data_IF_539372721015
#
_entry.id   IF_539372721015
#
_cell.length_a   1.000
_cell.length_b   1.000
_cell.length_c   1.000
_cell.angle_alpha   90.00
_cell.angle_beta   90.00
_cell.angle_gamma   90.00
#
_symmetry.space_group_name_H-M   'P 1'
#
loop_
_entity.id
_entity.type
_entity.pdbx_description
1 polymer ?
#
# COMPACT_ATOMS: atom_id res chain seq x y z
N UNK A 1 7.53 14.33 3.01
CA UNK A 1 8.64 14.43 1.65
C UNK A 1 9.03 15.56 1.47
N UNK A 2 10.79 15.84 1.30
CA UNK A 2 11.23 17.04 0.51
C UNK A 2 11.33 16.63 -1.05
N UNK A 3 10.93 17.38 -1.97
CA UNK A 3 12.23 17.36 -3.23
C UNK A 3 12.84 18.23 -3.77
N UNK A 4 13.85 17.64 -4.24
CA UNK A 4 14.81 18.42 -5.20
C UNK A 4 14.42 19.57 -5.84
N UNK A 5 14.77 20.69 -6.07
CA UNK A 5 14.34 21.42 -6.45
C UNK A 5 16.07 22.10 -7.31
N UNK A 6 15.77 21.54 -8.72
CA UNK A 6 17.26 21.85 -9.38
C UNK A 6 16.77 23.63 -9.74
N UNK A 7 15.65 24.10 -9.43
CA UNK A 7 15.31 25.37 -10.08
C UNK A 7 16.15 26.45 -9.27
N UNK A 8 17.00 27.81 -10.10
CA UNK A 8 17.56 28.61 -9.26
C UNK A 8 16.70 29.97 -9.51
N UNK A 9 16.36 30.43 -8.45
CA UNK A 9 15.78 31.89 -8.50
C UNK A 9 16.59 32.82 -9.30
N UNK A 10 16.25 33.45 -10.61
CA UNK A 10 16.25 34.53 -11.09
C UNK A 10 17.22 35.45 -10.01
N UNK A 11 18.39 35.78 -10.30
CA UNK A 11 19.46 36.83 -8.96
C UNK A 11 19.86 35.98 -7.75
N UNK A 12 19.40 34.60 -7.42
CA UNK A 12 20.33 34.08 -6.52
C UNK A 12 21.23 32.85 -7.01
N UNK A 13 22.33 32.92 -6.44
CA UNK A 13 23.34 31.95 -7.00
C UNK A 13 22.97 30.05 -6.46
N UNK A 14 23.78 29.08 -7.02
CA UNK A 14 22.72 27.52 -7.00
C UNK A 14 23.06 27.27 -5.43
N UNK A 15 24.28 27.80 -4.81
CA UNK A 15 24.92 27.47 -3.75
C UNK A 15 24.28 28.23 -2.11
N UNK A 16 23.20 29.11 -3.04
CA UNK A 16 22.25 29.79 -1.89
C UNK A 16 20.91 29.18 -1.52
N UNK A 17 20.56 28.82 -2.92
CA UNK A 17 19.59 28.51 -2.85
C UNK A 17 19.08 26.53 -2.22
N UNK A 18 17.95 26.53 -0.79
CA UNK A 18 18.22 25.33 -0.38
C UNK A 18 18.00 24.15 -1.73
N UNK A 19 18.73 22.91 -1.72
CA UNK A 19 18.35 22.05 -2.81
C UNK A 19 16.63 21.28 -2.93
N UNK A 20 15.99 21.08 -1.24
CA UNK A 20 15.03 20.53 -0.86
C UNK A 20 13.76 21.58 -0.96
N UNK A 21 13.07 21.55 -2.08
CA UNK A 21 11.64 22.10 -1.66
C UNK A 21 10.27 21.26 -0.88
N UNK A 22 9.84 21.65 0.29
CA UNK A 22 8.54 21.07 0.77
C UNK A 22 8.92 21.88 2.21
N UNK A 23 7.98 20.62 3.49
CA UNK A 23 7.52 19.56 2.77
C UNK A 23 6.45 19.61 2.09
N UNK A 24 5.97 18.09 1.44
CA UNK A 24 4.85 17.53 0.84
C UNK A 24 4.29 16.58 1.24
N UNK A 25 3.19 15.58 0.50
CA UNK A 25 2.27 14.53 0.70
C UNK A 25 2.38 13.69 -0.47
N UNK A 26 2.94 12.73 -0.64
CA UNK A 26 2.39 11.85 -1.63
C UNK A 26 0.61 11.37 -1.78
N UNK A 27 0.42 11.91 -3.12
CA UNK A 27 -1.06 11.66 -3.19
C UNK A 27 -1.56 10.58 -4.23
N UNK A 28 -0.94 10.54 -4.96
CA UNK A 28 -0.77 9.25 -5.80
C UNK A 28 0.42 8.38 -5.85
N UNK A 29 0.47 7.03 -5.96
CA UNK A 29 1.56 6.36 -6.49
C UNK A 29 1.19 5.86 -8.37
N UNK A 30 1.63 6.30 -9.14
CA UNK A 30 1.58 6.35 -10.83
C UNK A 30 2.23 4.90 -11.37
N UNK A 31 3.71 4.93 -10.91
CA UNK A 31 4.45 3.92 -11.33
C UNK A 31 5.54 3.50 -9.86
N UNK A 32 6.23 2.69 -9.92
CA UNK A 32 6.93 2.01 -9.02
C UNK A 32 8.33 3.22 -8.75
N UNK A 33 8.47 4.48 -9.85
CA UNK A 33 9.66 5.39 -10.05
C UNK A 33 8.43 6.35 -9.69
N UNK A 34 7.35 6.62 -10.02
CA UNK A 34 6.52 7.95 -10.65
C UNK A 34 5.41 8.42 -9.40
N UNK A 35 6.06 9.08 -8.52
CA UNK A 35 4.51 9.84 -7.75
C UNK A 35 4.08 11.59 -7.67
N UNK A 36 3.03 11.58 -7.59
CA UNK A 36 2.30 12.75 -7.48
C UNK A 36 2.62 13.01 -6.24
N UNK A 37 2.66 14.09 -6.17
CA UNK A 37 3.10 15.05 -4.76
C UNK A 37 2.36 16.52 -4.47
N UNK A 38 1.79 16.45 -3.32
CA UNK A 38 0.79 17.99 -3.76
C UNK A 38 2.06 18.78 -2.37
N UNK A 39 2.16 19.69 -3.08
CA UNK A 39 3.01 20.67 -2.20
C UNK A 39 1.81 22.04 -2.01
N UNK A 40 2.38 22.62 -0.82
CA UNK A 40 1.37 23.53 -0.07
C UNK A 40 0.51 24.59 -1.24
N UNK A 41 1.17 25.07 -2.29
CA UNK A 41 0.65 25.50 -3.34
C UNK A 41 0.60 24.73 -4.81
N UNK A 42 0.73 23.66 -5.72
CA UNK A 42 1.15 22.93 -6.43
C UNK A 42 1.12 21.41 -6.32
N UNK A 43 0.62 20.50 -7.05
CA UNK A 43 0.44 19.56 -7.77
C UNK A 43 1.49 18.95 -8.62
N UNK A 44 2.82 18.27 -8.22
CA UNK A 44 3.92 17.51 -9.63
C UNK A 44 3.62 16.23 -9.75
N UNK A 45 4.41 15.72 -10.43
CA UNK A 45 4.38 14.45 -10.56
C UNK A 45 6.30 14.22 -10.59
N UNK A 46 7.04 12.97 -9.64
CA UNK A 46 8.17 13.40 -9.57
C UNK A 46 8.61 11.75 -9.48
N UNK A 47 10.16 11.39 -10.10
CA UNK A 47 10.59 10.22 -9.82
C UNK A 47 11.37 10.29 -8.40
N UNK A 48 11.10 8.92 -8.08
CA UNK A 48 11.64 8.40 -6.30
C UNK A 48 12.99 8.80 -6.06
N UNK A 49 13.87 8.98 -6.88
CA UNK A 49 15.08 9.47 -6.52
C UNK A 49 15.29 11.12 -6.31
N UNK A 50 14.19 12.04 -6.83
CA UNK A 50 14.36 12.80 -6.51
C UNK A 50 13.05 13.68 -5.10
N UNK A 51 12.77 12.85 -4.51
CA UNK A 51 12.48 13.39 -3.24
C UNK A 51 12.86 12.15 -1.90
N UNK A 52 12.66 12.85 -0.80
CA UNK A 52 13.67 12.38 0.57
C UNK A 52 12.24 11.97 1.53
N UNK A 53 12.72 11.35 2.16
CA UNK A 53 11.93 11.55 3.70
C UNK A 53 11.38 12.81 4.84
N UNK A 54 10.35 13.35 4.78
CA UNK A 54 10.41 14.63 5.91
C UNK A 54 10.29 13.89 7.04
N UNK A 55 11.65 14.01 7.83
CA UNK A 55 11.86 13.34 9.33
C UNK A 55 11.79 14.83 10.32
N UNK A 56 10.77 15.71 9.98
CA UNK A 56 10.34 16.84 10.78
C UNK A 56 9.98 16.51 12.13
N UNK A 57 9.99 16.70 13.20
CA UNK A 57 8.78 16.73 14.06
C UNK A 57 7.41 17.20 14.22
N UNK A 58 7.78 18.39 13.29
CA UNK A 58 6.82 19.32 13.53
C UNK A 58 6.17 19.55 11.59
N UNK A 59 5.39 18.50 11.55
CA UNK A 59 4.79 18.90 9.92
C UNK A 59 3.63 19.73 9.89
N UNK A 60 3.86 20.95 9.14
CA UNK A 60 2.58 22.17 8.90
C UNK A 60 1.35 21.96 8.83
N UNK A 61 0.28 22.29 9.28
CA UNK A 61 -1.03 22.06 9.89
C UNK A 61 -1.78 21.75 8.30
N UNK A 62 -1.50 22.13 7.25
CA UNK A 62 -2.14 22.07 6.15
C UNK A 62 -1.80 20.46 5.59
N UNK A 63 -0.48 19.42 6.22
CA UNK A 63 -0.05 18.60 5.83
C UNK A 63 -1.15 17.67 6.82
N UNK A 64 -1.02 18.12 8.32
CA UNK A 64 -1.35 17.65 8.94
C UNK A 64 -3.00 17.36 8.71
N UNK A 65 -4.17 18.36 8.44
CA UNK A 65 -5.07 18.21 7.65
C UNK A 65 -5.41 17.62 6.53
N UNK A 66 -4.42 17.27 5.30
CA UNK A 66 -4.92 16.08 4.87
C UNK A 66 -4.64 14.94 4.84
N UNK A 67 -3.72 14.28 6.10
CA UNK A 67 -3.99 13.23 6.40
C UNK A 67 -5.03 13.17 7.44
N UNK A 68 -6.13 13.77 7.62
CA UNK A 68 -7.45 13.96 8.32
C UNK A 68 -8.28 13.90 7.60
N UNK A 69 -8.28 14.53 6.40
CA UNK A 69 -9.89 14.75 5.88
C UNK A 69 -9.81 14.07 4.03
N UNK A 70 -8.87 13.33 3.57
CA UNK A 70 -8.34 12.94 2.16
C UNK A 70 -7.49 12.06 2.09
N UNK A 71 -7.67 10.62 2.77
CA UNK A 71 -6.35 9.88 2.36
C UNK A 71 -6.63 8.88 3.52
N UNK A 72 -7.93 7.82 3.21
CA UNK A 72 -7.86 6.89 3.48
C UNK A 72 -6.42 5.93 2.55
N UNK A 73 -5.51 5.55 3.63
CA UNK A 73 -4.72 4.63 3.54
C UNK A 73 -4.71 3.79 2.28
N UNK A 74 -4.51 4.44 0.98
CA UNK A 74 -4.01 3.35 -0.04
C UNK A 74 -2.64 2.96 0.24
N UNK A 75 -2.45 1.71 1.46
CA UNK A 75 -1.92 0.47 1.34
C UNK A 75 -2.35 0.22 0.32
N UNK A 76 -1.25 -0.45 -0.51
CA UNK A 76 -1.20 -1.55 -1.67
C UNK A 76 -2.84 -2.69 -0.76
N UNK A 77 -3.67 -2.67 -1.55
CA UNK A 77 -4.64 -3.65 -0.79
C UNK A 77 -3.67 -4.39 -0.49
N UNK A 78 -3.72 -4.92 0.89
CA UNK A 78 -2.97 -5.34 1.85
C UNK A 78 -3.76 -7.14 2.29
N UNK A 79 -3.08 -8.01 1.17
CA UNK A 79 -3.83 -9.03 0.71
C UNK A 79 -4.00 -9.74 2.29
N UNK A 80 -3.61 -9.10 3.22
CA UNK A 80 -4.44 -9.18 4.95
C UNK A 80 -5.62 -8.87 4.58
N UNK A 81 -6.24 -7.83 4.14
CA UNK A 81 -7.59 -7.56 4.15
C UNK A 81 -8.85 -8.17 3.88
N UNK A 82 -8.44 -8.90 2.60
CA UNK A 82 -9.50 -10.26 1.99
C UNK A 82 -9.42 -10.86 3.03
N UNK A 83 -10.84 -11.14 3.23
CA UNK A 83 -11.55 -11.93 4.30
C UNK A 83 -12.25 -12.75 3.69
N UNK A 84 -11.53 -14.14 3.49
CA UNK A 84 -11.91 -15.74 2.80
C UNK A 84 -12.31 -16.67 4.29
N UNK A 85 -12.98 -18.01 4.06
CA UNK A 85 -13.04 -18.77 4.86
C UNK A 85 -14.12 -18.66 5.38
N UNK A 86 -14.73 -19.73 5.96
CA UNK A 86 -15.88 -19.98 7.16
C UNK A 86 -15.49 -19.02 8.63
N UNK A 87 -14.46 -18.44 8.59
CA UNK A 87 -14.22 -17.87 9.68
C UNK A 87 -14.22 -16.27 9.86
N UNK A 88 -14.31 -16.12 8.37
CA UNK A 88 -14.42 -14.74 8.42
C UNK A 88 -13.11 -13.92 8.80
N UNK A 89 -11.94 -14.24 8.71
CA UNK A 89 -11.22 -13.58 9.37
C UNK A 89 -9.73 -13.79 8.02
N UNK A 90 -8.50 -12.60 8.23
CA UNK A 90 -7.55 -12.01 7.19
C UNK A 90 -7.03 -13.21 6.96
N UNK A 91 -5.98 -13.75 5.76
CA UNK A 91 -4.93 -14.31 6.08
C UNK A 91 -3.20 -13.86 6.80
N UNK A 92 -3.94 -14.66 8.20
CA UNK A 92 -2.48 -14.66 9.22
C UNK A 92 -1.44 -15.37 8.76
N UNK A 93 -0.89 -15.53 7.67
CA UNK A 93 0.23 -16.30 7.49
C UNK A 93 -0.06 -17.85 7.40
N UNK A 94 -1.04 -18.36 7.52
CA UNK A 94 -1.23 -19.93 8.02
C UNK A 94 -1.89 -20.45 6.61
N UNK A 95 -1.73 -22.07 6.13
CA UNK A 95 -2.04 -22.52 5.22
C UNK A 95 -3.18 -22.60 4.76
N UNK A 96 -3.73 -22.29 3.57
CA UNK A 96 -4.89 -22.26 2.89
C UNK A 96 -5.31 -22.98 1.67
N UNK A 97 -5.94 -23.31 1.17
CA UNK A 97 -6.28 -24.43 0.17
C UNK A 97 -7.98 -24.04 -0.11
N UNK A 98 -8.23 -23.61 -2.04
CA UNK A 98 -9.10 -23.28 -2.71
C UNK A 98 -9.90 -24.33 -3.24
N UNK A 99 -11.50 -24.16 -3.01
CA UNK A 99 -12.15 -25.18 -3.50
C UNK A 99 -12.66 -25.24 -5.45
N UNK A 100 -12.32 -26.09 -5.35
CA UNK A 100 -12.57 -25.89 -7.51
C UNK A 100 -14.32 -25.83 -7.59
N UNK A 101 -14.79 -26.17 -6.56
CA UNK A 101 -16.32 -25.80 -7.02
C UNK A 101 -16.78 -23.90 -6.62
N UNK A 102 -16.23 -23.63 -5.75
CA UNK A 102 -16.97 -22.31 -4.96
C UNK A 102 -15.77 -21.74 -5.50
N UNK A 103 -14.91 -21.86 -5.85
CA UNK A 103 -13.23 -20.92 -6.20
C UNK A 103 -13.13 -20.12 -4.60
N UNK A 104 -13.65 -20.10 -3.49
CA UNK A 104 -13.10 -19.92 -2.27
C UNK A 104 -12.08 -20.39 -1.12
N UNK A 105 -11.38 -19.31 -0.92
CA UNK A 105 -10.35 -19.59 -0.24
C UNK A 105 -10.49 -20.40 1.07
N UNK A 106 -9.93 -21.36 1.83
CA UNK A 106 -10.45 -21.89 3.16
C UNK A 106 -9.09 -22.07 4.28
N UNK A 107 -8.97 -21.74 5.43
CA UNK A 107 -7.85 -21.68 6.27
C UNK A 107 -7.64 -23.68 6.90
N UNK A 108 -6.44 -24.77 6.20
CA UNK A 108 -6.15 -26.01 6.61
C UNK A 108 -6.77 -26.00 7.81
N UNK A 109 -6.57 -25.41 9.07
CA UNK A 109 -7.16 -25.79 10.11
C UNK A 109 -8.80 -25.78 10.09
N UNK A 110 -9.65 -24.50 9.46
CA UNK A 110 -11.26 -24.46 9.44
C UNK A 110 -11.51 -25.70 8.35
N UNK A 111 -11.07 -26.30 7.92
CA UNK A 111 -11.29 -27.31 6.88
C UNK A 111 -10.64 -29.11 7.29
N UNK A 112 -9.78 -28.88 8.26
CA UNK A 112 -9.45 -30.37 8.53
C UNK A 112 -8.41 -30.48 7.48
N UNK A 113 -7.57 -29.59 6.88
CA UNK A 113 -6.60 -30.46 5.56
C UNK A 113 -5.21 -29.30 6.14
N UNK A 114 -4.30 -30.66 6.22
CA UNK A 114 -3.15 -30.62 6.35
C UNK A 114 -2.13 -29.93 5.17
N UNK A 115 -1.13 -29.34 5.48
CA UNK A 115 -0.61 -28.84 4.10
C UNK A 115 0.39 -30.00 3.59
N UNK A 116 0.35 -30.82 4.38
CA UNK A 116 1.65 -32.41 3.52
C UNK A 116 -0.10 -32.89 3.02
N UNK A 117 -1.20 -33.25 3.75
CA UNK A 117 -2.66 -33.82 2.53
C UNK A 117 -2.42 -32.76 1.74
N UNK A 118 -2.65 -31.57 1.55
CA UNK A 118 -2.68 -30.81 0.42
C UNK A 118 -1.97 -31.13 -0.84
N UNK A 119 -0.55 -31.72 -0.62
CA UNK A 119 0.22 -31.75 -1.84
C UNK A 119 -0.30 -32.94 -2.57
N UNK A 120 -1.32 -33.63 -1.65
CA UNK A 120 -1.32 -34.92 -2.38
C UNK A 120 -3.44 -34.99 -3.36
N UNK A 121 -3.61 -33.94 -2.86
CA UNK A 121 -4.89 -33.30 -2.92
C UNK A 121 -4.71 -33.06 -4.45
N UNK A 122 -5.27 -33.40 -5.63
CA UNK A 122 -5.56 -32.89 -7.19
C UNK A 122 -6.98 -31.79 -6.99
N UNK A 123 -7.47 -32.13 -6.51
CA UNK A 123 -9.22 -31.78 -6.70
C UNK A 123 -9.64 -31.57 -4.81
N UNK A 124 -9.64 -30.53 -4.35
CA UNK A 124 -10.35 -30.24 -3.42
C UNK A 124 -11.94 -29.69 -3.18
N UNK A 125 -12.70 -30.14 -2.65
CA UNK A 125 -14.28 -30.21 -2.66
C UNK A 125 -14.77 -29.57 -0.77
N UNK A 126 -14.45 -28.49 -0.73
CA UNK A 126 -15.05 -28.03 0.70
C UNK A 126 -16.15 -28.44 1.28
N UNK A 127 -16.57 -28.43 2.25
CA UNK A 127 -18.14 -29.16 3.02
C UNK A 127 -19.43 -28.43 2.57
N UNK A 128 -19.14 -26.97 2.23
CA UNK A 128 -20.55 -26.58 2.04
C UNK A 128 -20.67 -26.85 0.37
N UNK A 129 -19.81 -27.47 -0.51
CA UNK A 129 -20.04 -27.78 -1.89
C UNK A 129 -20.25 -29.39 -1.38
N UNK A 130 -19.97 -30.38 -0.66
CA UNK A 130 -20.45 -31.48 -0.55
C UNK A 130 -21.39 -32.04 0.15
N UNK A 131 -22.48 -30.99 0.48
CA UNK A 131 -23.43 -30.57 1.12
C UNK A 131 -24.75 -29.68 -0.37
N UNK A 132 -24.32 -30.05 -1.23
CA UNK A 132 -25.12 -29.16 -2.50
C UNK A 132 -25.18 -30.13 -3.74
#
# INVERSE_FOLDING_TARGET
MYLLDTAVTKGKCKKLCSPWKGPGVIVKKISPYLYQIKLRSSVLVTNHDRMAPCKDRKIPAWIQTFKTKGGGDAELPDQSTEVFCVCRKPWQGRFMIQCDYCQEWYHGSCVNVTATEALDIDKYKCKGCCNK
#
